data_IF_066315217282
#
_entry.id   IF_066315217282
#
_cell.length_a   1.000
_cell.length_b   1.000
_cell.length_c   1.000
_cell.angle_alpha   90.00
_cell.angle_beta   90.00
_cell.angle_gamma   90.00
#
_symmetry.space_group_name_H-M   'P 1'
#
loop_
_entity.id
_entity.type
_entity.pdbx_description
1 polymer ?
#
# COMPACT_ATOMS: atom_id res chain seq x y z
N UNK A 1 66.95 -41.65 20.99
CA UNK A 1 66.04 -41.35 20.19
C UNK A 1 64.69 -40.71 20.10
N UNK A 2 64.06 -39.79 20.62
CA UNK A 2 62.96 -39.06 19.89
C UNK A 2 61.41 -39.71 20.59
N UNK A 3 60.84 -39.00 21.57
CA UNK A 3 60.06 -38.64 22.36
C UNK A 3 59.48 -37.76 21.64
N UNK A 4 58.51 -38.26 20.66
CA UNK A 4 57.56 -37.04 20.06
C UNK A 4 56.98 -36.53 21.02
N UNK A 5 56.77 -35.95 21.89
CA UNK A 5 55.48 -35.42 22.38
C UNK A 5 54.11 -35.29 21.75
N UNK A 6 53.03 -35.31 21.66
CA UNK A 6 51.58 -34.91 20.95
C UNK A 6 51.47 -33.72 21.17
N UNK A 7 51.60 -33.21 19.42
CA UNK A 7 51.53 -31.48 20.09
C UNK A 7 50.33 -31.71 20.05
N UNK A 8 50.17 -30.24 21.62
CA UNK A 8 48.83 -29.87 21.80
C UNK A 8 48.01 -28.84 20.91
N UNK A 9 47.31 -29.27 20.38
CA UNK A 9 46.31 -28.50 19.67
C UNK A 9 45.66 -27.62 20.08
N UNK A 10 46.69 -26.21 19.66
CA UNK A 10 46.00 -25.07 20.17
C UNK A 10 44.99 -24.84 19.85
N UNK A 11 43.52 -25.00 20.96
CA UNK A 11 42.22 -24.49 20.62
C UNK A 11 42.26 -23.05 19.93
N UNK A 12 42.55 -22.13 20.17
CA UNK A 12 42.70 -20.50 20.08
C UNK A 12 43.19 -20.60 18.55
N UNK A 13 44.17 -21.18 18.06
CA UNK A 13 44.51 -20.93 17.25
C UNK A 13 44.14 -21.63 15.61
N UNK A 14 43.24 -22.68 16.17
CA UNK A 14 42.60 -23.89 15.69
C UNK A 14 41.05 -22.26 15.50
N UNK A 15 40.47 -22.01 16.67
CA UNK A 15 39.04 -21.02 16.26
C UNK A 15 39.41 -19.56 15.87
N UNK A 16 40.92 -19.10 15.59
CA UNK A 16 41.17 -18.05 14.55
C UNK A 16 41.30 -18.72 13.10
N UNK A 17 41.74 -19.61 13.02
CA UNK A 17 42.08 -20.30 11.35
C UNK A 17 40.75 -20.62 11.23
N UNK A 18 39.86 -20.82 11.90
CA UNK A 18 38.12 -21.20 11.17
C UNK A 18 37.36 -19.65 11.48
N UNK A 19 37.43 -18.92 11.95
CA UNK A 19 36.89 -17.63 12.21
C UNK A 19 37.74 -16.81 10.52
N UNK A 20 39.00 -17.27 9.94
CA UNK A 20 39.27 -16.53 9.31
C UNK A 20 38.86 -17.23 7.50
N UNK A 21 38.90 -18.45 7.84
CA UNK A 21 38.15 -19.58 6.71
C UNK A 21 36.72 -18.86 6.49
N UNK A 22 35.91 -18.92 7.44
CA UNK A 22 34.46 -18.35 7.52
C UNK A 22 34.44 -17.06 6.96
N UNK A 23 35.18 -16.15 7.42
CA UNK A 23 35.22 -14.92 6.94
C UNK A 23 35.24 -14.58 5.32
N UNK A 24 36.59 -15.68 5.22
CA UNK A 24 36.77 -15.57 3.10
C UNK A 24 35.85 -15.86 2.55
N UNK A 25 35.02 -17.70 2.67
CA UNK A 25 33.86 -18.35 2.29
C UNK A 25 32.34 -16.91 2.11
N UNK A 26 32.26 -16.60 3.76
CA UNK A 26 30.59 -15.57 3.57
C UNK A 26 31.33 -13.86 2.77
N UNK A 27 32.64 -13.85 2.69
CA UNK A 27 33.05 -12.52 1.50
C UNK A 27 32.82 -13.07 0.34
N UNK A 28 33.05 -14.26 0.15
CA UNK A 28 32.96 -15.24 -1.28
C UNK A 28 31.70 -15.24 -1.41
N UNK A 29 30.47 -15.43 -0.88
CA UNK A 29 29.13 -15.67 -0.45
C UNK A 29 28.46 -14.46 -0.97
N UNK A 30 28.86 -13.34 -0.52
CA UNK A 30 28.63 -11.85 -0.45
C UNK A 30 28.49 -11.47 -2.12
N UNK A 31 30.52 -11.21 -2.49
CA UNK A 31 30.19 -11.03 -3.48
C UNK A 31 29.72 -11.72 -4.85
N UNK A 32 29.28 -12.89 -4.64
CA UNK A 32 28.25 -13.96 -5.44
C UNK A 32 26.89 -13.13 -5.98
N UNK A 33 26.18 -13.02 -4.51
CA UNK A 33 25.13 -12.37 -4.46
C UNK A 33 25.21 -10.69 -4.45
N UNK A 34 26.41 -10.02 -4.47
CA UNK A 34 26.28 -8.56 -4.57
C UNK A 34 25.59 -7.90 -5.65
N UNK A 35 26.02 -8.31 -7.05
CA UNK A 35 25.54 -7.76 -7.99
C UNK A 35 23.97 -7.50 -8.30
N UNK A 36 23.40 -8.92 -7.56
CA UNK A 36 21.94 -9.00 -7.86
C UNK A 36 21.15 -7.99 -6.64
N UNK A 37 21.93 -7.95 -5.23
CA UNK A 37 21.37 -6.99 -4.59
C UNK A 37 21.62 -5.44 -4.97
N UNK A 38 22.36 -5.09 -5.53
CA UNK A 38 23.10 -3.79 -5.93
C UNK A 38 22.17 -3.59 -7.24
N UNK A 39 21.83 -4.42 -8.16
CA UNK A 39 20.60 -4.28 -8.96
C UNK A 39 19.17 -4.26 -8.39
N UNK A 40 18.73 -4.58 -6.98
CA UNK A 40 17.44 -4.47 -6.76
C UNK A 40 17.95 -2.95 -6.21
N UNK A 41 18.70 -2.67 -5.25
CA UNK A 41 18.74 -1.45 -4.83
C UNK A 41 18.34 -0.45 -5.58
N UNK A 42 19.48 -0.52 -6.65
CA UNK A 42 19.09 0.36 -8.27
C UNK A 42 18.52 0.44 -8.55
N UNK A 43 17.08 -0.27 -8.65
CA UNK A 43 16.39 -0.65 -9.62
C UNK A 43 14.67 -0.51 -9.03
N UNK A 44 15.22 -0.59 -7.61
CA UNK A 44 13.86 -0.68 -6.52
C UNK A 44 14.00 0.08 -5.68
N UNK A 45 14.92 -0.44 -4.92
CA UNK A 45 15.22 -0.13 -3.43
C UNK A 45 15.00 1.85 -3.33
N UNK A 46 15.83 2.30 -4.76
CA UNK A 46 16.07 3.49 -4.80
C UNK A 46 15.24 4.47 -4.99
N UNK A 47 14.62 4.09 -6.10
CA UNK A 47 13.55 4.33 -6.79
C UNK A 47 11.93 4.77 -6.06
N UNK A 48 11.88 3.83 -5.71
CA UNK A 48 10.81 3.58 -4.11
C UNK A 48 11.07 4.51 -3.00
N UNK A 49 12.35 4.16 -2.60
CA UNK A 49 12.73 4.85 -1.43
C UNK A 49 12.64 6.82 -1.28
N UNK A 50 13.06 7.26 -2.90
CA UNK A 50 12.75 8.53 -3.43
C UNK A 50 11.77 8.75 -3.70
N UNK A 51 10.62 7.79 -4.23
CA UNK A 51 9.47 8.20 -4.17
C UNK A 51 8.22 8.67 -3.31
N UNK A 52 8.92 7.11 -2.18
CA UNK A 52 8.18 7.86 -0.89
C UNK A 52 8.62 9.04 -0.62
N UNK A 53 9.83 9.42 -0.42
CA UNK A 53 10.33 10.94 0.22
C UNK A 53 9.28 11.54 -0.49
N UNK A 54 9.14 11.86 -1.64
CA UNK A 54 7.70 12.73 -1.74
C UNK A 54 6.99 13.11 -1.20
N UNK A 55 6.01 11.99 -0.17
CA UNK A 55 5.45 12.50 1.16
C UNK A 55 6.01 13.32 1.96
N UNK A 56 7.05 13.73 1.72
CA UNK A 56 7.76 14.39 2.76
C UNK A 56 8.01 15.71 2.15
N UNK A 57 8.21 15.71 0.91
CA UNK A 57 9.33 17.30 0.16
C UNK A 57 7.98 18.01 -0.70
N UNK A 58 7.98 19.06 -0.47
CA UNK A 58 7.39 20.00 -1.19
C UNK A 58 7.68 21.10 -1.55
N UNK A 59 8.95 20.58 -2.54
CA UNK A 59 9.91 22.00 -2.94
C UNK A 59 9.35 23.26 -3.54
N UNK A 60 8.00 23.34 -4.55
CA UNK A 60 7.52 24.01 -5.73
C UNK A 60 7.02 25.36 -5.49
N UNK A 61 6.59 25.63 -3.74
CA UNK A 61 6.97 27.25 -3.66
C UNK A 61 8.36 27.49 -3.47
N UNK A 62 9.09 27.00 -2.58
CA UNK A 62 10.44 27.81 -1.78
C UNK A 62 11.35 27.81 -3.17
N UNK A 63 11.31 26.88 -4.82
CA UNK A 63 11.69 27.27 -5.60
C UNK A 63 11.57 27.69 -6.53
N UNK A 64 10.10 28.26 -6.89
CA UNK A 64 9.30 29.50 -7.43
C UNK A 64 9.30 30.78 -7.15
N UNK A 65 9.10 31.03 -5.83
CA UNK A 65 8.74 31.84 -4.92
C UNK A 65 9.86 31.82 -3.29
N UNK A 66 11.06 31.81 -4.12
CA UNK A 66 12.04 31.70 -2.99
C UNK A 66 12.14 32.84 -1.86
N UNK A 67 11.83 33.90 -1.91
CA UNK A 67 11.75 35.36 -1.30
C UNK A 67 10.18 34.88 -0.37
N UNK A 68 9.31 34.91 -0.86
CA UNK A 68 7.95 34.81 -0.21
C UNK A 68 8.04 33.63 0.74
N UNK A 69 8.83 31.96 0.73
CA UNK A 69 9.02 31.03 1.03
C UNK A 69 9.80 31.34 2.59
N UNK A 70 10.93 32.00 2.38
CA UNK A 70 12.07 32.51 2.82
C UNK A 70 11.22 33.31 4.57
N UNK A 71 10.29 33.80 3.93
CA UNK A 71 9.95 35.63 4.71
C UNK A 71 8.73 34.68 5.65
N UNK A 72 8.07 33.78 4.94
CA UNK A 72 6.42 33.41 5.65
C UNK A 72 7.06 31.72 6.33
N UNK A 73 8.07 31.58 6.04
CA UNK A 73 8.90 30.46 7.44
C UNK A 73 9.13 31.31 9.06
N UNK A 74 9.64 32.54 8.57
CA UNK A 74 9.61 33.45 9.86
C UNK A 74 8.34 34.52 10.82
N UNK A 75 6.98 34.05 9.73
CA UNK A 75 6.18 34.18 10.49
C UNK A 75 5.41 33.26 11.69
N UNK A 76 5.47 34.15 12.72
CA UNK A 76 4.97 33.54 14.04
C UNK A 76 3.21 33.75 13.84
N UNK A 77 2.93 32.01 14.14
CA UNK A 77 1.04 32.02 14.45
C UNK A 77 0.21 32.45 13.50
N UNK A 78 0.68 32.15 12.40
CA UNK A 78 -0.61 32.38 11.49
C UNK A 78 -1.30 33.61 11.00
N UNK A 79 -0.76 34.20 11.57
CA UNK A 79 -0.42 36.20 11.31
C UNK A 79 -0.71 36.32 9.52
N UNK A 80 -1.80 37.48 9.57
CA UNK A 80 -1.55 38.01 8.12
C UNK A 80 0.37 38.83 8.01
N UNK A 81 0.56 38.45 6.57
CA UNK A 81 1.54 39.43 6.42
C UNK A 81 2.05 40.83 6.66
N UNK A 82 3.28 41.17 6.92
CA UNK A 82 3.40 42.47 6.65
C UNK A 82 3.11 42.94 5.48
N UNK A 83 3.44 44.61 4.82
CA UNK A 83 3.36 44.55 3.52
C UNK A 83 4.93 44.72 2.74
N UNK A 84 5.84 43.82 3.60
CA UNK A 84 7.03 43.74 3.40
C UNK A 84 7.10 42.43 2.11
N UNK A 85 6.08 41.46 3.15
CA UNK A 85 5.92 40.22 2.71
C UNK A 85 5.13 39.82 1.02
N UNK A 86 4.00 40.53 1.68
CA UNK A 86 2.99 41.36 0.38
C UNK A 86 4.02 42.18 -0.80
N UNK A 87 4.86 42.22 -0.80
CA UNK A 87 5.48 43.15 -1.98
C UNK A 87 6.36 42.31 -2.67
N UNK A 88 7.35 41.59 -1.60
CA UNK A 88 7.90 40.28 -2.14
C UNK A 88 7.10 39.13 -2.73
N UNK A 89 6.25 38.82 -2.22
CA UNK A 89 5.02 37.84 -3.18
C UNK A 89 4.23 38.31 -3.99
N UNK A 90 4.56 39.57 -4.47
CA UNK A 90 3.69 40.20 -5.95
C UNK A 90 5.08 40.37 -6.97
N UNK A 91 6.24 40.91 -6.40
CA UNK A 91 7.45 41.02 -7.20
C UNK A 91 7.47 39.93 -7.84
N UNK A 92 7.95 38.56 -7.01
CA UNK A 92 8.00 37.53 -7.42
C UNK A 92 6.79 36.80 -8.32
N UNK A 93 5.39 36.87 -7.79
CA UNK A 93 4.45 36.81 -8.81
C UNK A 93 4.51 37.10 -10.40
N UNK A 94 4.64 38.26 -10.74
CA UNK A 94 5.31 39.10 -11.25
C UNK A 94 6.17 38.70 -12.39
N UNK A 95 7.68 38.20 -11.66
CA UNK A 95 8.82 37.61 -12.57
C UNK A 95 8.23 36.06 -12.83
N UNK A 96 7.40 35.39 -12.09
CA UNK A 96 7.07 33.89 -12.47
C UNK A 96 5.76 34.09 -13.78
N UNK A 97 5.32 34.92 -13.87
CA UNK A 97 4.05 35.09 -15.26
C UNK A 97 4.59 35.21 -16.23
N UNK A 98 5.98 34.51 -16.74
CA UNK A 98 6.22 34.48 -18.21
C UNK A 98 6.72 33.14 -17.96
N UNK A 99 7.45 32.54 -16.85
CA UNK A 99 8.04 31.05 -16.93
C UNK A 99 6.92 29.87 -16.99
N UNK A 100 5.73 30.48 -16.77
CA UNK A 100 4.63 29.31 -16.30
C UNK A 100 5.06 28.18 -15.63
N UNK A 101 6.05 28.53 -14.45
CA UNK A 101 6.27 27.87 -13.58
C UNK A 101 4.99 28.16 -12.57
N UNK A 102 4.17 29.14 -12.56
CA UNK A 102 3.90 29.60 -11.25
C UNK A 102 2.48 28.26 -11.43
N UNK A 103 1.85 27.49 -12.32
CA UNK A 103 1.39 26.51 -12.05
C UNK A 103 1.22 25.44 -10.95
N UNK A 104 2.41 25.25 -11.27
CA UNK A 104 3.15 23.95 -10.05
C UNK A 104 3.21 24.55 -8.51
N UNK A 105 3.07 25.63 -8.13
CA UNK A 105 2.35 26.11 -6.94
C UNK A 105 1.12 26.26 -6.61
N UNK A 106 0.82 26.93 -8.24
CA UNK A 106 -1.03 26.42 -7.97
C UNK A 106 -1.89 25.25 -7.70
N UNK A 107 -1.02 24.69 -8.27
CA UNK A 107 -1.83 23.06 -8.29
C UNK A 107 -1.87 22.75 -6.87
N UNK A 108 -0.43 22.70 -5.97
CA UNK A 108 0.61 22.55 -5.02
C UNK A 108 -0.90 23.13 -4.22
N UNK A 109 -0.47 24.69 -3.87
CA UNK A 109 -1.79 25.21 -2.83
C UNK A 109 -3.02 24.65 -3.19
N UNK A 110 -3.69 24.35 -4.16
CA UNK A 110 -4.95 24.32 -4.43
C UNK A 110 -5.23 22.85 -3.89
N UNK A 111 -4.51 22.02 -3.65
CA UNK A 111 -4.77 20.61 -3.03
C UNK A 111 -5.21 20.87 -1.65
N UNK A 112 -4.93 22.39 -0.36
CA UNK A 112 -4.82 22.46 0.40
C UNK A 112 -5.96 23.40 0.56
N UNK A 113 -6.07 24.25 -0.44
CA UNK A 113 -7.30 24.94 -0.49
C UNK A 113 -8.20 25.24 -1.74
N UNK A 114 -9.51 24.12 -1.54
CA UNK A 114 -9.83 24.31 -2.89
C UNK A 114 -9.50 25.96 -3.48
N UNK A 115 -9.58 26.08 -4.57
CA UNK A 115 -9.91 27.21 -5.60
C UNK A 115 -8.87 28.33 -5.42
N UNK A 116 -7.75 27.38 -4.97
CA UNK A 116 -6.45 28.64 -4.14
C UNK A 116 -5.92 28.84 -5.89
N UNK A 117 -5.83 27.57 -6.97
CA UNK A 117 -5.38 27.87 -8.32
C UNK A 117 -5.98 29.22 -9.26
N UNK A 118 -7.54 29.52 -8.77
CA UNK A 118 -7.99 30.23 -9.52
C UNK A 118 -7.71 31.41 -8.78
N UNK A 119 -7.69 31.74 -7.15
CA UNK A 119 -7.39 32.72 -6.69
C UNK A 119 -5.75 33.41 -6.91
N UNK A 120 -4.79 32.57 -7.59
CA UNK A 120 -3.18 33.21 -7.52
C UNK A 120 -3.32 33.46 -9.22
N UNK A 121 -4.22 32.51 -9.89
CA UNK A 121 -4.00 33.05 -11.33
C UNK A 121 -5.10 34.25 -11.66
N UNK A 122 -6.24 34.54 -11.27
CA UNK A 122 -6.50 35.95 -11.11
C UNK A 122 -6.03 37.12 -10.39
N UNK A 123 -5.22 36.81 -9.27
CA UNK A 123 -4.12 38.01 -8.52
C UNK A 123 -3.56 38.01 -9.60
N UNK A 124 -2.50 37.40 -10.63
CA UNK A 124 -1.08 37.50 -11.36
C UNK A 124 -1.97 37.91 -12.60
N UNK A 125 -2.93 37.75 -13.19
CA UNK A 125 -3.68 38.60 -14.21
C UNK A 125 -4.53 40.08 -13.69
N UNK A 126 -4.33 40.89 -13.01
CA UNK A 126 -5.16 41.52 -12.43
C UNK A 126 -3.69 42.67 -11.74
N UNK A 127 -2.95 42.22 -11.03
CA UNK A 127 -1.36 42.70 -10.78
C UNK A 127 -1.17 42.85 -12.35
N UNK A 128 -1.37 44.40 -12.74
CA UNK A 128 -0.68 45.09 -13.90
C UNK A 128 0.84 45.58 -13.50
N UNK A 129 1.30 45.81 -15.04
CA UNK A 129 2.68 46.38 -14.72
C UNK A 129 3.13 47.96 -13.93
N UNK A 130 2.12 48.14 -12.85
CA UNK A 130 1.61 49.52 -11.95
C UNK A 130 2.24 49.45 -10.93
N UNK A 131 3.40 50.88 -10.75
CA UNK A 131 4.20 51.37 -9.96
C UNK A 131 3.48 51.66 -8.25
N UNK A 132 2.21 51.10 -8.24
CA UNK A 132 1.45 51.05 -7.05
C UNK A 132 2.22 50.81 -5.87
N UNK A 133 1.76 50.86 -4.60
CA UNK A 133 2.32 50.29 -3.47
C UNK A 133 2.24 48.46 -3.38
N UNK A 134 2.88 47.76 -3.20
CA UNK A 134 2.34 46.58 -3.40
C UNK A 134 1.82 45.69 -1.82
N UNK A 135 1.29 46.22 -1.43
CA UNK A 135 0.56 46.72 0.13
C UNK A 135 -0.49 44.98 0.05
N UNK A 136 -0.22 44.72 1.27
CA UNK A 136 -1.54 43.51 1.64
C UNK A 136 -2.98 43.98 1.22
N UNK A 137 -3.16 45.64 1.60
CA UNK A 137 -4.34 45.79 1.20
C UNK A 137 -5.36 46.05 -0.60
N UNK A 138 -4.02 45.93 -1.40
CA UNK A 138 -4.24 45.96 -2.40
C UNK A 138 -4.49 44.60 -3.06
N UNK A 139 -3.69 43.58 -2.49
CA UNK A 139 -4.07 42.03 -2.68
C UNK A 139 -5.77 41.52 -2.18
N UNK A 140 -6.04 42.39 -1.15
CA UNK A 140 -7.35 42.08 -0.74
C UNK A 140 -8.69 42.45 -1.51
N UNK A 141 -8.12 44.10 -2.30
CA UNK A 141 -8.82 44.36 -3.17
C UNK A 141 -8.64 43.28 -4.29
N UNK A 142 -7.86 42.85 -4.63
CA UNK A 142 -8.28 42.20 -5.78
C UNK A 142 -9.29 40.95 -5.22
N UNK A 143 -9.01 40.17 -4.32
CA UNK A 143 -9.80 38.91 -3.75
C UNK A 143 -9.46 39.20 -2.41
N UNK A 144 -11.07 38.98 -1.62
CA UNK A 144 -10.86 39.08 -0.43
C UNK A 144 -10.31 37.84 1.00
N UNK A 145 -10.07 37.01 -0.58
CA UNK A 145 -9.45 35.64 0.62
C UNK A 145 -8.39 35.83 1.13
N UNK A 146 -7.10 37.21 0.35
CA UNK A 146 -6.38 37.60 0.44
C UNK A 146 -5.93 37.94 2.01
N UNK A 147 -7.39 38.82 2.50
CA UNK A 147 -7.35 39.35 4.31
C UNK A 147 -7.66 37.88 5.11
N UNK A 148 -7.78 36.52 4.41
CA UNK A 148 -8.09 35.43 5.64
C UNK A 148 -6.53 34.93 5.85
N UNK A 149 -6.51 34.06 7.12
CA UNK A 149 -5.26 34.23 7.67
C UNK A 149 -5.28 32.60 7.12
N UNK A 150 -6.30 31.37 6.56
CA UNK A 150 -6.09 30.42 6.28
C UNK A 150 -5.55 30.53 4.51
N UNK A 151 -5.68 31.16 4.29
CA UNK A 151 -4.42 31.76 2.80
C UNK A 151 -3.46 31.92 3.04
N UNK A 152 -3.05 32.45 4.00
CA UNK A 152 -1.14 32.69 4.17
C UNK A 152 -0.69 31.72 4.85
N UNK A 153 -1.67 30.75 5.81
CA UNK A 153 -1.18 29.50 6.55
C UNK A 153 -1.07 28.47 5.11
N UNK A 154 -1.88 28.34 4.07
CA UNK A 154 -1.64 27.50 2.96
C UNK A 154 -0.32 27.69 2.36
N UNK A 155 0.09 29.17 2.20
CA UNK A 155 1.29 29.46 1.61
C UNK A 155 2.64 29.16 2.61
N UNK A 156 2.49 29.47 4.02
CA UNK A 156 3.27 29.06 4.72
C UNK A 156 3.66 27.26 5.11
N UNK A 157 2.29 26.61 4.53
CA UNK A 157 2.58 25.13 4.69
C UNK A 157 3.40 24.48 3.84
N UNK A 158 3.32 25.39 2.90
CA UNK A 158 4.33 24.81 1.41
C UNK A 158 5.76 25.68 1.64
N UNK A 159 5.92 26.19 2.35
CA UNK A 159 6.93 27.53 2.27
C UNK A 159 8.51 26.68 2.54
N UNK A 160 8.71 25.35 2.83
CA UNK A 160 9.47 24.48 3.40
C UNK A 160 9.77 23.44 2.63
N UNK A 161 11.08 22.89 2.17
CA UNK A 161 11.46 22.31 1.22
C UNK A 161 10.53 20.63 1.82
N UNK A 162 10.41 20.64 3.08
CA UNK A 162 9.58 19.63 3.77
C UNK A 162 8.21 19.99 4.08
N UNK A 163 7.10 19.21 4.05
CA UNK A 163 5.86 19.45 4.28
C UNK A 163 5.42 18.18 5.23
N UNK A 164 4.52 18.49 6.08
CA UNK A 164 3.53 17.25 6.50
C UNK A 164 2.62 16.89 6.04
N UNK A 165 1.98 18.11 5.42
CA UNK A 165 0.57 18.19 4.90
C UNK A 165 -0.18 16.66 4.27
N UNK A 166 0.65 16.01 3.27
CA UNK A 166 0.20 14.89 2.32
C UNK A 166 0.24 14.08 3.26
N UNK A 167 1.02 13.62 4.14
CA UNK A 167 1.45 12.57 5.41
C UNK A 167 0.05 13.10 6.80
N UNK A 168 -0.45 14.21 6.65
CA UNK A 168 -1.49 14.15 7.63
C UNK A 168 -2.85 14.33 7.01
N UNK A 169 -2.71 14.58 5.54
CA UNK A 169 -4.08 14.36 5.20
C UNK A 169 -3.99 12.59 4.70
N UNK A 170 -3.21 12.09 4.67
CA UNK A 170 -3.31 10.45 4.42
C UNK A 170 -4.16 9.73 5.49
N UNK A 171 -4.09 10.78 6.46
CA UNK A 171 -5.05 9.90 8.18
C UNK A 171 -6.04 10.94 8.67
N UNK A 172 -6.48 11.37 7.76
CA UNK A 172 -7.43 12.55 7.83
C UNK A 172 -7.29 13.34 9.01
N UNK A 173 -6.08 14.17 8.52
CA UNK A 173 -5.74 15.46 9.68
C UNK A 173 -5.23 16.74 8.83
N UNK A 174 -5.42 17.62 9.24
CA UNK A 174 -4.63 19.17 8.70
C UNK A 174 -4.61 19.77 9.75
N UNK A 175 -3.59 20.64 8.99
CA UNK A 175 -3.23 22.05 9.96
C UNK A 175 -3.91 23.07 9.73
N UNK A 176 -3.75 23.86 10.51
CA UNK A 176 -4.80 24.61 11.15
C UNK A 176 -4.06 25.92 10.89
N UNK A 177 -4.36 27.53 10.35
CA UNK A 177 -3.69 28.58 10.31
C UNK A 177 -2.65 29.18 11.84
N UNK A 178 -2.89 28.17 12.63
CA UNK A 178 -2.39 28.49 13.73
C UNK A 178 -1.39 27.53 14.54
N UNK A 179 -1.47 26.03 13.40
CA UNK A 179 -0.52 25.47 13.08
C UNK A 179 -0.80 24.32 14.36
N UNK A 180 -2.40 24.18 14.54
CA UNK A 180 -2.71 23.07 15.10
C UNK A 180 -3.14 22.06 14.25
N UNK A 181 -2.96 20.76 14.72
CA UNK A 181 -3.33 19.62 14.41
C UNK A 181 -5.06 19.26 14.37
N UNK A 182 -5.85 19.39 13.27
CA UNK A 182 -7.12 18.99 13.83
C UNK A 182 -7.56 17.86 12.91
N UNK A 183 -8.73 17.58 13.20
CA UNK A 183 -9.43 15.92 12.52
C UNK A 183 -10.01 17.40 11.08
N UNK A 184 -9.69 16.36 9.80
CA UNK A 184 -10.29 17.14 8.61
C UNK A 184 -11.58 16.85 8.70
N UNK A 185 -12.77 17.85 8.61
CA UNK A 185 -14.32 17.64 8.97
C UNK A 185 -14.65 16.33 7.83
N UNK A 186 -15.45 16.26 8.57
CA UNK A 186 -16.22 14.71 8.17
C UNK A 186 -16.91 14.65 6.60
N UNK A 187 -17.37 15.57 6.02
CA UNK A 187 -17.31 15.20 4.47
C UNK A 187 -16.35 15.13 3.27
N UNK A 188 -14.86 15.69 4.29
CA UNK A 188 -13.63 15.36 3.51
C UNK A 188 -12.52 14.32 4.05
N UNK A 189 -12.84 13.75 5.27
CA UNK A 189 -12.20 13.47 5.85
C UNK A 189 -12.93 11.78 5.07
N UNK A 190 -12.07 11.02 4.22
CA UNK A 190 -12.26 9.53 3.52
C UNK A 190 -11.00 8.61 3.86
N UNK A 191 -9.82 9.00 4.00
CA UNK A 191 -8.70 8.37 3.88
C UNK A 191 -8.97 7.44 4.93
N UNK A 192 -9.02 7.05 6.09
CA UNK A 192 -8.84 6.43 7.44
C UNK A 192 -10.16 5.51 7.28
N UNK A 193 -11.61 5.84 6.81
CA UNK A 193 -12.72 4.90 6.11
C UNK A 193 -12.39 4.06 5.08
N UNK A 194 -11.29 4.59 3.86
CA UNK A 194 -11.24 3.55 3.07
C UNK A 194 -9.82 2.61 3.60
N UNK A 195 -9.09 2.83 4.23
CA UNK A 195 -8.07 2.06 5.00
C UNK A 195 -8.73 1.05 6.06
N UNK A 196 -9.33 1.29 6.62
CA UNK A 196 -10.41 0.39 7.35
C UNK A 196 -11.42 -0.48 6.23
N UNK A 197 -11.98 0.33 5.33
CA UNK A 197 -12.80 -0.97 4.35
C UNK A 197 -11.10 -1.46 3.67
N UNK A 198 -10.24 -1.14 3.49
CA UNK A 198 -9.04 -2.14 2.40
C UNK A 198 -8.80 -3.45 3.44
N UNK A 199 -8.32 -3.35 4.73
CA UNK A 199 -8.48 -4.04 5.43
C UNK A 199 -9.13 -5.45 5.61
N UNK A 200 -10.80 -4.47 5.84
CA UNK A 200 -11.86 -5.52 6.06
C UNK A 200 -12.24 -6.38 4.99
N UNK A 201 -12.10 -5.71 4.03
CA UNK A 201 -12.57 -6.59 2.31
C UNK A 201 -11.38 -7.42 2.14
N UNK A 202 -9.83 -7.20 2.57
CA UNK A 202 -8.74 -7.57 2.44
C UNK A 202 -9.13 -9.35 3.58
N UNK A 203 -9.12 -8.84 4.72
CA UNK A 203 -9.53 -10.06 5.40
C UNK A 203 -10.30 -10.99 5.34
N UNK A 204 -11.71 -10.17 4.74
CA UNK A 204 -12.84 -11.27 4.36
C UNK A 204 -12.44 -12.44 3.23
N UNK A 205 -11.63 -11.25 2.18
CA UNK A 205 -11.11 -12.41 0.85
C UNK A 205 -10.20 -13.92 1.36
N UNK A 206 -9.59 -13.11 2.52
CA UNK A 206 -8.59 -13.59 2.60
C UNK A 206 -9.03 -15.05 3.62
N UNK A 207 -10.17 -14.78 3.97
CA UNK A 207 -10.76 -16.04 4.99
C UNK A 207 -11.71 -16.87 4.20
N UNK A 208 -12.31 -16.05 3.01
CA UNK A 208 -12.87 -16.77 1.81
C UNK A 208 -11.80 -17.85 1.10
N UNK A 209 -10.90 -17.29 1.11
CA UNK A 209 -9.70 -18.21 0.23
C UNK A 209 -9.85 -19.08 1.03
N UNK A 210 -8.69 -19.11 2.01
CA UNK A 210 -8.86 -20.05 3.19
C UNK A 210 -9.72 -21.08 3.30
N UNK A 211 -10.94 -20.80 2.86
CA UNK A 211 -11.95 -21.91 3.43
C UNK A 211 -12.55 -22.42 2.03
N UNK A 212 -11.92 -22.47 1.44
CA UNK A 212 -12.00 -22.51 -0.36
C UNK A 212 -10.99 -23.55 -0.97
N UNK A 213 -9.75 -22.76 -0.44
CA UNK A 213 -8.72 -23.46 -0.82
C UNK A 213 -7.99 -24.40 0.21
N UNK A 214 -8.50 -24.38 1.35
CA UNK A 214 -7.96 -25.78 2.11
C UNK A 214 -8.91 -26.97 1.41
N UNK A 215 -10.03 -27.22 1.62
CA UNK A 215 -10.31 -28.38 0.69
C UNK A 215 -9.47 -28.97 -0.44
N UNK A 216 -9.68 -28.02 -1.62
CA UNK A 216 -8.69 -27.90 -2.45
C UNK A 216 -7.50 -28.53 -2.36
N UNK A 217 -6.74 -27.86 -1.56
CA UNK A 217 -5.24 -28.42 -0.92
C UNK A 217 -5.23 -29.57 -0.78
N UNK A 218 -5.47 -30.05 0.46
CA UNK A 218 -6.07 -30.90 1.32
C UNK A 218 -6.71 -32.19 0.21
N UNK A 219 -6.92 -32.43 -1.36
CA UNK A 219 -7.34 -32.89 -1.75
C UNK A 219 -6.40 -33.29 -3.16
N UNK A 220 -5.58 -32.13 -3.47
CA UNK A 220 -4.43 -32.33 -4.20
C UNK A 220 -2.95 -32.97 -3.33
N UNK A 221 -3.01 -32.73 -2.54
CA UNK A 221 -2.03 -33.42 -1.24
C UNK A 221 -2.46 -34.98 -1.15
N UNK A 222 -3.99 -35.26 -1.17
CA UNK A 222 -3.73 -36.81 -0.83
C UNK A 222 -4.40 -38.18 -1.87
N UNK A 223 -5.04 -37.34 -3.07
CA UNK A 223 -5.05 -38.30 -4.46
C UNK A 223 -3.76 -38.49 -5.15
N UNK A 224 -3.52 -39.12 -6.02
CA UNK A 224 -2.53 -39.83 -6.89
C UNK A 224 -1.62 -39.11 -7.66
N UNK A 225 -0.72 -39.03 -8.00
CA UNK A 225 0.28 -37.70 -8.19
C UNK A 225 -0.29 -37.12 -9.70
N UNK A 226 -0.65 -38.43 -10.37
CA UNK A 226 -1.18 -38.00 -12.13
C UNK A 226 -2.30 -36.82 -12.14
N UNK A 227 -3.39 -37.41 -11.00
CA UNK A 227 -4.64 -36.71 -10.69
C UNK A 227 -4.24 -35.52 -10.09
N UNK A 228 -3.49 -35.48 -9.10
CA UNK A 228 -2.84 -34.00 -8.27
C UNK A 228 -2.03 -33.37 -9.15
N UNK A 229 -1.26 -33.59 -9.89
CA UNK A 229 -0.86 -32.71 -10.79
C UNK A 229 -2.23 -31.65 -12.19
N UNK A 230 -2.42 -33.14 -12.30
CA UNK A 230 -4.25 -31.99 -13.78
C UNK A 230 -4.62 -31.40 -12.42
N UNK A 231 -4.90 -31.36 -11.55
CA UNK A 231 -5.70 -30.95 -10.94
C UNK A 231 -4.84 -29.16 -10.27
N UNK A 232 -3.87 -29.49 -9.72
CA UNK A 232 -2.78 -28.31 -9.90
C UNK A 232 -2.61 -27.18 -11.06
N UNK A 233 -2.61 -27.94 -12.28
CA UNK A 233 -2.79 -27.20 -13.59
C UNK A 233 -3.74 -26.56 -14.04
N UNK A 234 -5.42 -27.13 -13.48
CA UNK A 234 -6.77 -26.72 -13.41
C UNK A 234 -6.78 -25.27 -12.38
N UNK A 235 -5.68 -25.68 -11.22
CA UNK A 235 -5.58 -24.22 -10.02
C UNK A 235 -5.11 -23.04 -10.77
N UNK A 236 -3.58 -23.87 -11.51
CA UNK A 236 -2.95 -22.65 -12.33
C UNK A 236 -3.60 -22.18 -13.72
N UNK A 237 -3.89 -22.52 -14.15
CA UNK A 237 -4.51 -21.89 -15.35
C UNK A 237 -4.99 -20.53 -14.97
N UNK A 238 -6.07 -19.98 -14.01
CA UNK A 238 -6.12 -18.39 -14.36
C UNK A 238 -4.61 -17.66 -14.89
N UNK A 239 -3.12 -18.14 -14.09
CA UNK A 239 -2.44 -17.18 -14.37
C UNK A 239 -2.08 -17.13 -15.60
N UNK A 240 -2.36 -17.53 -16.51
CA UNK A 240 -2.25 -17.61 -18.11
C UNK A 240 -3.04 -16.87 -18.48
N UNK A 241 -3.55 -16.23 -18.27
CA UNK A 241 -4.78 -15.36 -18.67
C UNK A 241 -4.54 -14.06 -18.11
N UNK A 242 -4.98 -12.65 -18.34
CA UNK A 242 -4.87 -11.45 -18.08
C UNK A 242 -6.45 -11.22 -17.23
N UNK A 243 -5.15 -10.40 -15.52
CA UNK A 243 -6.26 -10.36 -14.62
C UNK A 243 -7.21 -9.17 -14.97
N UNK A 244 -7.29 -8.73 -16.01
CA UNK A 244 -8.34 -7.62 -16.49
C UNK A 244 -9.27 -8.57 -17.16
N UNK A 245 -8.98 -9.21 -18.20
CA UNK A 245 -9.51 -10.03 -19.27
C UNK A 245 -10.83 -11.13 -18.14
N UNK A 246 -10.09 -12.00 -16.62
CA UNK A 246 -10.94 -12.63 -15.99
C UNK A 246 -12.08 -11.52 -15.31
N UNK A 247 -11.36 -10.39 -15.18
CA UNK A 247 -12.23 -9.70 -14.16
C UNK A 247 -13.47 -9.10 -14.88
N UNK A 248 -13.16 -8.59 -16.31
CA UNK A 248 -14.15 -8.45 -17.38
C UNK A 248 -15.17 -9.50 -17.66
N UNK A 249 -14.98 -11.06 -17.90
CA UNK A 249 -15.97 -12.14 -17.87
C UNK A 249 -16.65 -12.04 -16.17
N UNK A 250 -16.03 -11.77 -15.35
CA UNK A 250 -16.76 -11.70 -13.98
C UNK A 250 -17.62 -10.93 -14.12
N UNK A 251 -17.44 -9.49 -14.81
CA UNK A 251 -18.31 -8.76 -14.58
C UNK A 251 -19.54 -8.91 -15.98
N UNK A 252 -19.60 -9.69 -16.88
CA UNK A 252 -20.57 -10.42 -17.54
C UNK A 252 -21.29 -11.45 -16.74
N UNK A 253 -20.60 -12.33 -16.13
CA UNK A 253 -21.61 -13.74 -15.32
C UNK A 253 -22.25 -13.02 -14.20
N UNK A 254 -21.63 -12.15 -13.51
CA UNK A 254 -22.48 -11.29 -12.37
C UNK A 254 -23.14 -10.41 -12.38
N UNK A 255 -23.57 -9.73 -13.68
CA UNK A 255 -24.71 -9.00 -14.20
C UNK A 255 -26.20 -9.97 -13.91
N UNK A 256 -27.14 -8.46 -13.83
CA UNK A 256 -28.63 -8.97 -13.75
C UNK A 256 -28.84 -10.18 -14.48
N UNK A 257 -28.77 -9.94 -15.60
CA UNK A 257 -29.31 -10.87 -16.62
C UNK A 257 -28.01 -11.95 -16.95
N UNK A 258 -27.11 -11.82 -16.13
CA UNK A 258 -25.94 -12.87 -16.06
C UNK A 258 -26.21 -13.82 -15.94
N UNK A 259 -25.25 -15.33 -16.33
CA UNK A 259 -25.31 -16.50 -16.27
C UNK A 259 -25.51 -17.13 -15.29
N UNK A 260 -25.14 -16.11 -14.04
CA UNK A 260 -24.86 -16.78 -12.28
C UNK A 260 -26.28 -16.56 -11.95
N UNK A 261 -27.18 -15.27 -12.60
CA UNK A 261 -28.28 -15.00 -11.70
C UNK A 261 -29.88 -15.85 -13.03
N UNK A 262 -29.39 -16.36 -14.19
CA UNK A 262 -30.00 -17.07 -15.32
C UNK A 262 -30.11 -18.49 -14.58
N UNK A 263 -29.01 -19.22 -13.77
CA UNK A 263 -28.95 -20.42 -13.26
C UNK A 263 -29.75 -20.59 -12.18
N UNK A 264 -29.57 -19.36 -10.68
CA UNK A 264 -30.15 -19.56 -9.50
C UNK A 264 -31.43 -19.48 -9.84
N UNK A 265 -32.14 -18.52 -10.95
CA UNK A 265 -33.45 -18.90 -11.50
C UNK A 265 -34.07 -20.11 -11.81
N UNK A 266 -33.14 -20.36 -12.55
CA UNK A 266 -33.67 -21.75 -13.14
C UNK A 266 -33.65 -22.62 -12.15
N UNK A 267 -33.17 -22.87 -11.15
CA UNK A 267 -33.10 -23.63 -10.01
C UNK A 267 -33.94 -23.60 -9.20
N UNK A 268 -34.24 -22.13 -9.57
CA UNK A 268 -35.62 -21.97 -8.39
C UNK A 268 -35.59 -21.46 -6.97
N UNK A 269 -33.93 -21.35 -6.82
CA UNK A 269 -33.81 -20.51 -5.94
C UNK A 269 -33.36 -19.25 -5.57
N UNK A 270 -33.86 -18.16 -6.67
CA UNK A 270 -34.33 -17.16 -6.26
C UNK A 270 -35.53 -16.53 -7.04
N UNK A 271 -36.05 -15.61 -6.60
CA UNK A 271 -37.34 -15.38 -7.48
C UNK A 271 -37.16 -13.68 -8.59
N UNK A 272 -36.04 -13.41 -8.15
CA UNK A 272 -35.53 -12.32 -8.41
C UNK A 272 -33.94 -11.76 -8.52
N UNK A 273 -33.59 -11.45 -9.88
CA UNK A 273 -32.10 -11.23 -10.00
C UNK A 273 -31.56 -10.44 -8.80
N UNK A 274 -30.37 -10.93 -8.54
CA UNK A 274 -29.39 -10.25 -7.14
C UNK A 274 -28.42 -9.47 -8.24
N UNK A 275 -28.62 -8.45 -7.32
CA UNK A 275 -27.53 -7.17 -7.41
C UNK A 275 -25.86 -8.47 -7.18
N UNK A 276 -25.61 -8.56 -8.23
CA UNK A 276 -24.09 -8.90 -8.16
C UNK A 276 -23.28 -8.36 -8.62
N UNK A 277 -23.30 -7.05 -9.11
CA UNK A 277 -21.98 -6.23 -9.79
C UNK A 277 -22.36 -4.92 -9.28
N UNK A 278 -21.27 -3.95 -8.94
CA UNK A 278 -21.04 -2.35 -8.21
C UNK A 278 -21.28 -2.68 -7.22
N UNK A 279 -21.06 -3.70 -5.93
CA UNK A 279 -21.57 -3.61 -5.09
C UNK A 279 -20.12 -4.63 -4.29
N UNK A 280 -20.07 -4.78 -3.00
CA UNK A 280 -19.40 -5.33 -1.87
C UNK A 280 -19.36 -7.03 -2.31
N UNK A 281 -20.28 -7.95 -2.73
CA UNK A 281 -20.64 -9.15 -2.84
C UNK A 281 -19.63 -9.48 -4.26
N UNK A 282 -19.70 -8.82 -5.73
CA UNK A 282 -19.04 -8.88 -6.72
C UNK A 282 -17.46 -8.57 -6.20
N UNK A 283 -17.35 -8.11 -5.37
CA UNK A 283 -15.54 -7.81 -5.04
C UNK A 283 -15.51 -8.98 -4.46
N UNK A 284 -16.02 -9.41 -3.51
CA UNK A 284 -15.62 -10.79 -2.49
C UNK A 284 -15.42 -11.64 -3.57
N UNK A 285 -16.36 -11.94 -4.45
CA UNK A 285 -16.71 -13.33 -5.57
C UNK A 285 -15.28 -12.97 -6.31
N UNK A 286 -15.11 -11.96 -6.86
CA UNK A 286 -14.21 -11.53 -7.83
C UNK A 286 -12.34 -11.58 -7.45
N UNK A 287 -12.50 -10.88 -6.11
CA UNK A 287 -11.27 -10.91 -5.58
C UNK A 287 -11.27 -12.78 -4.90
N UNK A 288 -11.72 -13.15 -4.63
CA UNK A 288 -11.82 -14.66 -4.01
C UNK A 288 -11.12 -15.63 -5.07
N UNK A 289 -11.69 -15.36 -6.47
CA UNK A 289 -11.77 -16.55 -7.26
C UNK A 289 -9.91 -15.87 -8.00
N UNK A 290 -9.27 -14.50 -8.59
CA UNK A 290 -8.22 -14.30 -8.34
C UNK A 290 -7.06 -15.04 -7.09
N UNK A 291 -7.60 -14.89 -6.14
CA UNK A 291 -6.67 -14.93 -4.71
C UNK A 291 -6.48 -16.10 -4.45
N UNK A 292 -7.61 -17.02 -5.12
CA UNK A 292 -7.57 -18.69 -4.88
C UNK A 292 -6.08 -19.21 -4.80
N UNK A 293 -5.37 -19.41 -6.43
CA UNK A 293 -4.39 -19.85 -6.25
C UNK A 293 -3.34 -19.48 -5.40
N UNK A 294 -2.76 -18.37 -5.19
CA UNK A 294 -2.04 -17.75 -3.96
C UNK A 294 -2.14 -18.39 -2.78
N UNK A 295 -3.19 -18.82 -2.22
CA UNK A 295 -3.37 -19.69 -0.82
C UNK A 295 -3.20 -21.01 -1.46
N UNK A 296 -3.86 -21.58 -2.43
CA UNK A 296 -3.73 -23.34 -2.48
C UNK A 296 -2.16 -23.37 -2.63
N UNK A 297 -1.28 -22.69 -3.17
CA UNK A 297 -0.25 -23.19 -3.15
C UNK A 297 1.00 -23.31 -1.87
N UNK A 298 0.77 -22.22 -1.05
CA UNK A 298 1.53 -22.94 0.56
C UNK A 298 0.66 -23.68 1.33
N UNK A 299 -0.49 -23.64 1.03
CA UNK A 299 -1.50 -24.84 1.88
C UNK A 299 -0.99 -26.22 0.95
N UNK A 300 -1.25 -26.43 -0.04
CA UNK A 300 -0.51 -27.48 -0.62
C UNK A 300 1.18 -28.04 -0.61
N UNK A 301 2.09 -26.85 -0.33
CA UNK A 301 3.44 -26.89 0.03
C UNK A 301 3.57 -27.71 0.96
N UNK A 302 2.73 -27.74 2.25
CA UNK A 302 2.83 -28.23 3.38
C UNK A 302 1.76 -29.14 3.98
N UNK A 303 0.67 -29.29 2.78
CA UNK A 303 -0.01 -30.67 3.33
C UNK A 303 0.76 -31.45 2.56
N UNK A 304 1.59 -31.41 1.01
CA UNK A 304 1.78 -32.97 0.73
C UNK A 304 3.24 -33.40 1.42
N UNK A 305 3.59 -32.66 2.49
CA UNK A 305 4.91 -33.27 3.02
C UNK A 305 4.53 -34.03 4.39
N UNK A 306 3.09 -33.46 5.01
CA UNK A 306 2.51 -34.54 6.29
C UNK A 306 2.73 -35.82 5.86
N UNK A 307 3.02 -36.57 6.89
CA UNK A 307 3.02 -38.27 6.98
C UNK A 307 1.93 -38.28 7.73
N UNK A 308 1.12 -40.02 6.58
CA UNK A 308 -0.47 -40.35 7.05
C UNK A 308 -0.24 -40.67 8.63
N UNK A 309 0.87 -41.38 8.65
CA UNK A 309 1.24 -42.11 10.06
C UNK A 309 0.22 -41.32 11.67
N UNK A 310 0.35 -40.17 12.02
CA UNK A 310 -0.41 -39.89 12.54
C UNK A 310 -1.73 -39.75 13.28
N UNK A 311 -1.79 -39.21 11.59
CA UNK A 311 -3.47 -39.42 11.42
C UNK A 311 -3.82 -40.95 11.78
N UNK A 312 -3.38 -41.92 11.17
CA UNK A 312 -3.82 -43.34 11.23
C UNK A 312 -3.54 -44.01 12.54
N UNK A 313 -2.75 -43.42 13.55
CA UNK A 313 -2.27 -43.90 14.63
C UNK A 313 -3.48 -43.40 15.82
N UNK A 314 -4.27 -42.29 15.55
CA UNK A 314 -5.34 -41.52 15.84
C UNK A 314 -6.45 -41.95 15.84
N UNK A 315 -6.37 -42.60 14.88
CA UNK A 315 -7.86 -43.69 14.37
C UNK A 315 -7.67 -45.44 14.89
N UNK A 316 -6.64 -45.61 15.26
CA UNK A 316 -6.50 -46.93 15.74
C UNK A 316 -7.02 -46.83 17.39
N UNK A 317 -6.15 -45.39 18.07
CA UNK A 317 -6.48 -45.64 19.04
C UNK A 317 -8.45 -45.20 19.61
N UNK A 318 -8.87 -44.78 18.31
CA UNK A 318 -10.17 -45.32 19.21
C UNK A 318 -11.01 -43.40 18.75
N UNK A 319 -9.85 -42.38 18.42
CA UNK A 319 -10.38 -41.25 17.56
C UNK A 319 -11.35 -41.22 16.67
N UNK A 320 -12.45 -40.79 16.54
CA UNK A 320 -13.02 -39.99 15.33
C UNK A 320 -12.79 -39.43 14.09
N UNK A 321 -12.93 -40.17 12.69
CA UNK A 321 -11.85 -38.85 11.61
C UNK A 321 -11.93 -37.15 11.69
N UNK A 322 -13.40 -37.06 12.13
CA UNK A 322 -13.33 -35.28 12.43
C UNK A 322 -11.93 -34.92 13.82
N UNK A 323 -11.89 -36.14 14.78
CA UNK A 323 -11.03 -35.46 15.97
C UNK A 323 -10.11 -35.94 15.35
N UNK A 324 -9.51 -36.65 14.64
CA UNK A 324 -7.81 -37.06 13.70
C UNK A 324 -7.82 -36.40 13.20
N UNK A 325 -8.97 -35.73 12.13
CA UNK A 325 -8.55 -34.44 11.46
C UNK A 325 -7.85 -33.10 12.27
N UNK A 326 -9.18 -32.52 13.12
CA UNK A 326 -9.10 -31.54 14.15
C UNK A 326 -7.87 -31.38 14.65
N UNK A 327 -7.43 -32.65 15.68
CA UNK A 327 -6.20 -32.64 16.65
C UNK A 327 -4.95 -33.12 16.29
N UNK A 328 -4.80 -33.72 15.49
CA UNK A 328 -3.70 -34.37 14.65
C UNK A 328 -3.28 -33.52 13.08
N UNK A 329 -4.21 -33.84 12.14
CA UNK A 329 -3.56 -32.81 10.84
C UNK A 329 -3.78 -31.36 10.65
N UNK A 330 -4.63 -30.85 11.33
CA UNK A 330 -5.00 -29.43 10.83
C UNK A 330 -4.12 -28.33 11.94
N UNK A 331 -3.35 -28.94 13.31
CA UNK A 331 -2.65 -28.40 13.36
C UNK A 331 -1.28 -28.53 12.76
N UNK A 332 -0.81 -29.46 12.22
CA UNK A 332 0.22 -29.21 11.10
C UNK A 332 0.15 -29.11 9.80
N UNK A 333 -0.97 -28.35 9.52
CA UNK A 333 -1.35 -27.26 8.25
C UNK A 333 -0.86 -25.87 8.87
N UNK A 334 -0.73 -25.54 10.10
CA UNK A 334 -0.65 -24.09 10.41
C UNK A 334 0.13 -23.29 9.76
N UNK A 335 1.50 -23.97 9.40
CA UNK A 335 2.23 -23.35 8.62
C UNK A 335 1.99 -22.69 7.36
N UNK A 336 1.49 -23.56 6.56
CA UNK A 336 1.07 -23.25 5.43
C UNK A 336 -0.55 -22.57 4.91
N UNK A 337 -0.96 -22.33 6.42
CA UNK A 337 -2.66 -21.61 6.67
C UNK A 337 -2.25 -20.21 6.71
N UNK A 338 -0.86 -20.13 7.76
CA UNK A 338 -0.11 -18.86 7.80
C UNK A 338 0.29 -18.43 6.80
N UNK A 339 1.23 -18.95 6.00
CA UNK A 339 1.71 -18.29 4.33
C UNK A 339 0.79 -18.03 3.76
N UNK A 340 -0.08 -18.70 3.30
CA UNK A 340 -1.05 -18.45 2.67
C UNK A 340 -2.19 -17.71 3.08
N UNK A 341 -2.16 -17.41 4.35
CA UNK A 341 -3.60 -15.99 4.64
C UNK A 341 -2.48 -14.62 4.51
N UNK A 342 -1.08 -14.78 5.28
CA UNK A 342 -0.19 -13.38 4.53
C UNK A 342 0.26 -13.43 3.33
N UNK A 343 0.35 -14.24 2.49
CA UNK A 343 0.29 -13.89 0.91
C UNK A 343 -0.49 -13.49 0.21
N UNK A 344 -2.31 -14.34 0.57
CA UNK A 344 -3.43 -13.44 0.32
C UNK A 344 -3.90 -12.11 0.56
N UNK A 345 -3.90 -11.79 2.39
CA UNK A 345 -4.00 -10.58 2.81
C UNK A 345 -2.78 -9.54 2.19
N UNK A 346 -1.51 -9.29 1.96
CA UNK A 346 -0.74 -8.19 1.56
C UNK A 346 -1.33 -8.24 -0.04
N UNK A 347 -1.74 -9.04 -0.93
CA UNK A 347 -1.96 -8.81 -2.47
C UNK A 347 -3.41 -8.33 -2.40
N UNK A 348 -3.94 -8.90 -1.26
CA UNK A 348 -5.49 -8.00 -1.72
C UNK A 348 -5.79 -6.75 -1.02
N UNK A 349 -4.52 -6.33 -0.05
CA UNK A 349 -4.98 -4.76 0.36
C UNK A 349 -4.46 -3.85 -1.04
N UNK A 350 -2.94 -4.29 -1.72
CA UNK A 350 -2.46 -3.92 -3.31
C UNK A 350 -3.56 -3.82 -4.34
N UNK A 351 -4.62 -4.14 -4.49
CA UNK A 351 -5.65 -4.73 -5.28
C UNK A 351 -6.49 -3.43 -6.00
N UNK A 352 -6.37 -3.33 -6.63
CA UNK A 352 -7.23 -2.04 -7.21
C UNK A 352 -8.05 -2.55 -8.60
N UNK A 353 -7.48 -3.13 -9.48
CA UNK A 353 -8.00 -3.09 -10.65
C UNK A 353 -9.99 -3.72 -10.60
N UNK A 354 -9.92 -5.05 -9.97
CA UNK A 354 -10.59 -5.81 -9.64
C UNK A 354 -11.96 -5.08 -8.95
N UNK A 355 -11.70 -4.53 -7.66
CA UNK A 355 -12.66 -3.47 -7.18
C UNK A 355 -13.36 -2.30 -7.64
N UNK A 356 -12.68 -1.81 -8.68
CA UNK A 356 -12.95 -0.72 -9.77
C UNK A 356 -13.82 -0.99 -11.26
N UNK A 357 -13.41 -2.25 -11.31
CA UNK A 357 -14.22 -2.94 -12.03
C UNK A 357 -15.43 -3.67 -11.74
N UNK A 358 -15.26 -4.05 -10.76
CA UNK A 358 -16.63 -5.16 -10.51
C UNK A 358 -17.51 -4.68 -8.68
N UNK A 359 -16.81 -3.04 -8.05
CA UNK A 359 -17.02 -2.64 -7.04
C UNK A 359 -18.02 -1.82 -7.20
N UNK A 360 -18.75 -0.77 -6.30
CA UNK A 360 -19.61 0.18 -6.20
C UNK A 360 -18.37 1.24 -6.22
N UNK A 361 -18.58 2.97 -6.04
CA UNK A 361 -18.17 4.05 -4.97
C UNK A 361 -17.96 3.10 -4.18
N UNK A 362 -18.47 2.52 -3.52
CA UNK A 362 -17.88 2.23 -2.12
C UNK A 362 -17.36 1.16 -1.21
N UNK A 363 -16.61 0.45 -2.85
CA UNK A 363 -16.00 -0.59 -2.32
C UNK A 363 -14.22 -0.39 -3.24
N UNK A 364 -14.24 1.21 -3.55
CA UNK A 364 -13.31 1.32 -3.63
C UNK A 364 -11.80 1.29 -2.94
N UNK A 365 -10.82 0.31 -2.72
CA UNK A 365 -9.67 0.31 -2.12
C UNK A 365 -8.75 1.46 -2.20
N UNK A 366 -8.21 1.00 -1.26
CA UNK A 366 -6.94 2.41 -1.22
C UNK A 366 -5.63 2.60 -2.20
N UNK A 367 -5.71 1.46 -3.01
CA UNK A 367 -4.86 0.83 -4.10
C UNK A 367 -5.13 1.68 -5.41
N UNK A 368 -6.78 1.98 -5.69
CA UNK A 368 -7.23 3.27 -6.16
C UNK A 368 -7.10 4.76 -6.20
N UNK A 369 -7.26 5.33 -4.84
CA UNK A 369 -6.52 6.24 -4.29
C UNK A 369 -5.01 6.53 -5.10
N UNK A 370 -4.04 5.63 -4.55
CA UNK A 370 -2.98 5.93 -4.94
C UNK A 370 -2.73 5.91 -6.18
N UNK A 371 -3.29 4.91 -7.18
CA UNK A 371 -3.78 4.95 -8.62
C UNK A 371 -4.15 6.32 -9.29
N UNK A 372 -5.08 6.51 -8.57
CA UNK A 372 -5.87 8.01 -9.06
C UNK A 372 -4.78 9.49 -9.07
N UNK A 373 -4.16 9.62 -7.63
CA UNK A 373 -3.04 10.83 -7.52
C UNK A 373 -2.43 10.41 -8.46
N UNK A 374 -1.40 9.33 -8.96
CA UNK A 374 -0.56 9.07 -9.97
C UNK A 374 -1.01 9.28 -11.15
N UNK A 375 -1.74 8.85 -11.65
CA UNK A 375 -2.22 8.80 -12.47
C UNK A 375 -3.38 9.90 -13.55
N UNK A 376 -4.04 10.74 -12.75
CA UNK A 376 -4.92 11.26 -12.73
C UNK A 376 -4.59 13.15 -12.68
N UNK A 377 -4.70 13.00 -10.86
CA UNK A 377 -4.34 14.36 -10.65
C UNK A 377 -2.58 14.74 -10.63
N UNK A 378 -1.91 13.72 -11.06
CA UNK A 378 -0.73 13.69 -10.78
C UNK A 378 0.03 14.48 -9.70
N UNK A 379 -0.62 14.37 -8.70
CA UNK A 379 0.03 14.16 -6.88
C UNK A 379 0.69 13.79 -6.49
N UNK A 380 1.94 13.64 -6.73
CA UNK A 380 3.26 12.94 -6.69
C UNK A 380 3.32 12.65 -4.76
N UNK A 381 3.16 13.73 -4.03
CA UNK A 381 3.14 13.62 -2.63
C UNK A 381 1.98 13.00 -2.41
N UNK A 382 0.90 13.17 -2.31
CA UNK A 382 -0.53 12.58 -1.55
C UNK A 382 -0.56 11.08 -2.11
N UNK A 383 0.06 10.63 -3.48
CA UNK A 383 0.01 9.20 -3.79
C UNK A 383 1.64 8.16 -3.04
N UNK A 384 2.55 9.07 -2.41
CA UNK A 384 3.77 8.70 -2.02
C UNK A 384 3.20 8.50 -0.64
N UNK A 385 2.67 9.53 0.04
CA UNK A 385 1.80 9.32 1.13
C UNK A 385 0.75 8.44 1.99
N UNK A 386 0.11 7.79 0.92
CA UNK A 386 -0.75 6.91 1.24
C UNK A 386 -0.24 5.70 1.05
N UNK A 387 1.03 5.95 -0.37
CA UNK A 387 1.35 4.34 -0.40
C UNK A 387 2.39 4.15 1.17
N UNK A 388 2.93 5.29 1.64
CA UNK A 388 4.17 5.36 3.13
C UNK A 388 3.34 4.67 3.95
N UNK A 389 1.90 5.21 3.99
CA UNK A 389 1.16 4.82 5.19
C UNK A 389 0.33 3.42 5.04
N UNK A 390 0.61 2.84 3.70
CA UNK A 390 -0.13 1.28 3.59
C UNK A 390 0.85 0.84 3.78
N UNK A 391 2.15 0.64 3.84
CA UNK A 391 3.20 -0.13 3.56
C UNK A 391 3.15 0.24 5.10
N UNK A 392 3.41 0.95 6.14
CA UNK A 392 3.78 1.00 7.23
C UNK A 392 2.93 0.05 8.39
N UNK A 393 1.87 0.26 8.06
CA UNK A 393 0.27 -0.20 8.49
C UNK A 393 0.94 -1.87 8.41
N UNK A 394 1.31 -2.13 6.65
CA UNK A 394 1.42 -3.75 6.40
C UNK A 394 2.29 -4.29 6.71
N UNK A 395 3.73 -3.32 7.01
CA UNK A 395 4.98 -3.81 7.91
C UNK A 395 4.16 -4.48 9.43
N UNK A 396 3.49 -3.39 9.98
CA UNK A 396 3.25 -3.75 11.68
C UNK A 396 2.28 -4.53 11.49
N UNK A 397 1.51 -4.96 10.54
CA UNK A 397 0.69 -6.07 10.54
C UNK A 397 1.33 -7.35 10.39
N UNK A 398 2.45 -7.12 9.66
CA UNK A 398 3.25 -8.37 9.26
C UNK A 398 4.23 -8.73 10.48
N UNK A 399 4.64 -7.85 11.23
CA UNK A 399 5.41 -8.31 12.00
C UNK A 399 4.95 -8.26 13.08
N UNK A 400 3.31 -8.53 13.52
CA UNK A 400 2.21 -8.45 14.90
C UNK A 400 1.73 -10.28 14.19
N UNK A 401 1.64 -10.19 12.88
CA UNK A 401 0.97 -11.66 12.39
C UNK A 401 2.52 -12.68 12.36
N UNK A 402 3.62 -11.99 12.32
CA UNK A 402 5.01 -13.10 12.35
C UNK A 402 5.29 -13.79 14.21
N UNK A 403 4.61 -12.30 14.61
CA UNK A 403 5.08 -12.80 16.08
C UNK A 403 3.96 -13.62 16.79
N UNK A 404 2.74 -13.52 16.10
CA UNK A 404 1.10 -14.63 16.50
C UNK A 404 1.30 -16.06 16.04
N UNK A 405 1.58 -15.80 14.49
CA UNK A 405 2.36 -17.32 13.63
C UNK A 405 3.27 -18.13 14.59
N UNK A 406 4.44 -17.17 15.06
CA UNK A 406 5.06 -17.56 16.53
C UNK A 406 6.00 -18.42 14.85
N UNK A 407 7.49 -18.61 15.87
CA UNK A 407 8.50 -18.85 15.57
C UNK A 407 8.75 -20.26 15.78
N UNK A 408 8.23 -20.90 15.48
CA UNK A 408 7.66 -22.98 15.49
C UNK A 408 7.99 -23.60 14.63
N UNK A 409 8.40 -23.25 13.43
CA UNK A 409 9.32 -23.75 12.68
C UNK A 409 10.62 -23.64 11.89
N UNK A 410 10.79 -22.05 12.61
CA UNK A 410 12.39 -21.72 12.43
C UNK A 410 13.60 -22.38 13.13
N UNK A 411 13.04 -23.28 14.02
CA UNK A 411 14.19 -24.32 14.47
C UNK A 411 15.17 -25.14 13.66
N UNK A 412 16.05 -24.77 12.97
CA UNK A 412 16.75 -25.43 12.23
C UNK A 412 17.77 -26.17 13.64
N UNK A 413 17.18 -27.71 13.42
CA UNK A 413 17.64 -28.83 14.43
C UNK A 413 18.27 -29.73 13.24
#
# INVERSE_FOLDING_TARGET
MGSGRPAVIDSTALKAALRRAERSQKLHALVLVAPLLLFLALNFVLPIGSMLLRSIQDPELSTILPGTAALLRGLEGGALPDDHIAAVFVTELRQTRESGALSAVANRLNYDINGFRTLLFRTTRQLGDATSPDTLDELVKIDPRWGQRETWAALKHASGPYTSFYLLAAIDRRLTAEGAIVTTPAQQAVFVDVFKRTFGISAVVTVLCLVLAYPVAYLLATVPARIGNLLMILVLLPFWTSVLVRTTAWMVLLQREGIVNGILRRADIISDPLQLIHNRTGVYIAMTYVLLPFMVLPLYGVMKGISPLPVRAALSLGASPFAAFRRVYLPQTLPGITAGCLLVFILAIGFYITPALVGGADDQLISYFIAFYTNQTLNWGMAAALGLVLLAVTLILYGVYTKLAGTSGLKWR
#
